data_IF_456408112559
#
_entry.id   IF_456408112559
#
_cell.length_a   1.000
_cell.length_b   1.000
_cell.length_c   1.000
_cell.angle_alpha   90.00
_cell.angle_beta   90.00
_cell.angle_gamma   90.00
#
_symmetry.space_group_name_H-M   'P 1'
#
loop_
_entity.id
_entity.type
_entity.pdbx_description
1 polymer ?
#
# COMPACT_ATOMS: atom_id res chain seq x y z
N UNK A 1 3.07 32.43 -11.84
CA UNK A 1 3.99 32.21 -12.29
C UNK A 1 4.42 30.62 -12.25
N UNK A 2 3.84 30.16 -13.57
CA UNK A 2 3.54 29.17 -14.43
C UNK A 2 4.81 27.60 -14.32
N UNK A 3 4.79 26.89 -13.74
CA UNK A 3 5.70 25.81 -13.95
C UNK A 3 5.00 25.08 -15.24
N UNK A 4 5.30 24.96 -15.95
CA UNK A 4 5.44 24.05 -17.31
C UNK A 4 6.47 22.46 -17.25
N UNK A 5 5.80 21.87 -16.45
CA UNK A 5 6.58 20.22 -16.23
C UNK A 5 6.89 19.75 -17.62
N UNK A 6 8.44 19.86 -17.57
CA UNK A 6 9.12 19.54 -18.51
C UNK A 6 8.89 18.29 -18.76
N UNK A 7 7.38 17.61 -19.50
CA UNK A 7 7.60 15.66 -19.70
C UNK A 7 8.24 15.40 -20.93
N UNK A 8 9.01 16.43 -21.69
CA UNK A 8 9.96 16.10 -22.82
C UNK A 8 11.06 15.75 -22.34
N UNK A 9 11.85 15.43 -21.66
CA UNK A 9 12.78 14.62 -21.24
C UNK A 9 12.71 13.21 -21.15
N UNK A 10 11.83 12.19 -20.45
CA UNK A 10 11.86 11.25 -20.44
C UNK A 10 11.40 10.24 -21.94
N UNK A 11 10.21 11.20 -23.05
CA UNK A 11 9.77 10.52 -24.16
C UNK A 11 11.53 10.72 -24.76
N UNK A 12 12.01 11.96 -25.08
CA UNK A 12 13.20 11.89 -25.57
C UNK A 12 14.20 11.22 -25.84
N UNK A 13 14.90 10.95 -24.53
CA UNK A 13 15.81 9.59 -24.09
C UNK A 13 15.10 8.06 -24.78
N UNK A 14 13.91 7.66 -24.38
CA UNK A 14 13.12 6.20 -24.54
C UNK A 14 13.57 6.55 -26.55
N UNK A 15 12.91 7.22 -27.36
CA UNK A 15 13.21 7.29 -28.86
C UNK A 15 14.38 7.10 -28.73
N UNK A 16 15.54 8.02 -28.34
CA UNK A 16 16.80 8.07 -29.16
C UNK A 16 17.49 6.38 -28.98
N UNK A 17 17.04 5.74 -27.51
CA UNK A 17 17.44 4.16 -27.22
C UNK A 17 16.65 3.53 -28.32
N UNK A 18 15.86 3.42 -28.62
CA UNK A 18 15.07 2.69 -29.47
C UNK A 18 15.12 3.06 -30.97
N UNK A 19 15.66 4.16 -31.58
CA UNK A 19 16.10 4.04 -32.68
C UNK A 19 17.87 3.67 -32.80
N UNK A 20 18.61 4.16 -31.72
CA UNK A 20 19.79 3.24 -31.66
C UNK A 20 19.83 1.65 -31.62
N UNK A 21 18.63 0.90 -30.90
CA UNK A 21 18.75 -0.55 -31.08
C UNK A 21 18.03 -1.02 -32.91
N UNK A 22 16.96 0.13 -33.51
CA UNK A 22 16.89 -0.23 -34.73
C UNK A 22 18.05 -0.15 -35.44
N UNK A 23 18.58 1.05 -35.87
CA UNK A 23 19.69 1.05 -36.54
C UNK A 23 20.84 0.20 -36.63
N UNK A 24 21.24 -0.91 -35.29
CA UNK A 24 22.31 -1.38 -35.25
C UNK A 24 21.64 -2.88 -35.34
N UNK A 25 20.15 -3.05 -35.53
CA UNK A 25 19.42 -4.23 -35.90
C UNK A 25 19.42 -4.38 -37.35
N UNK A 26 19.25 -2.94 -37.70
CA UNK A 26 19.27 -3.01 -39.61
C UNK A 26 20.98 -3.37 -39.77
N UNK A 27 21.46 -2.22 -39.59
CA UNK A 27 23.71 -2.69 -39.58
C UNK A 27 23.60 -4.56 -40.16
N UNK A 28 23.08 -5.17 -38.60
CA UNK A 28 23.15 -6.43 -38.55
C UNK A 28 22.82 -7.33 -39.51
N UNK A 29 21.36 -7.09 -40.04
CA UNK A 29 20.67 -6.88 -41.19
C UNK A 29 21.35 -7.50 -42.36
N UNK A 30 22.33 -6.19 -42.57
CA UNK A 30 22.64 -5.56 -44.36
C UNK A 30 24.02 -6.38 -44.24
N UNK A 31 24.65 -6.67 -42.99
CA UNK A 31 25.82 -7.40 -43.69
C UNK A 31 26.02 -8.75 -43.35
N UNK A 32 24.30 -9.01 -42.77
CA UNK A 32 24.26 -10.72 -43.08
C UNK A 32 23.69 -11.19 -44.13
N UNK A 33 22.66 -10.25 -44.81
CA UNK A 33 21.99 -9.89 -46.11
C UNK A 33 23.37 -10.52 -47.41
N UNK A 34 24.69 -9.65 -47.11
CA UNK A 34 25.68 -10.31 -47.90
C UNK A 34 26.26 -11.38 -47.54
N UNK A 35 26.33 -11.64 -46.41
CA UNK A 35 27.09 -12.81 -46.37
C UNK A 35 26.11 -13.78 -47.12
N UNK A 36 24.74 -14.28 -46.73
CA UNK A 36 24.20 -14.94 -47.68
C UNK A 36 24.27 -15.31 -49.06
N UNK A 37 24.28 -14.01 -49.41
CA UNK A 37 24.70 -13.95 -51.57
C UNK A 37 25.64 -14.04 -51.69
N UNK A 38 27.05 -13.72 -51.00
CA UNK A 38 27.95 -14.65 -50.89
C UNK A 38 28.53 -15.89 -50.66
N UNK A 39 27.71 -16.47 -49.81
CA UNK A 39 27.84 -17.92 -49.45
C UNK A 39 27.28 -18.40 -50.67
N UNK A 40 25.81 -18.13 -51.10
CA UNK A 40 25.26 -18.79 -52.41
C UNK A 40 26.09 -18.28 -53.80
N UNK A 41 26.85 -17.62 -53.98
CA UNK A 41 27.44 -16.84 -54.57
C UNK A 41 28.57 -18.50 -54.87
N UNK A 42 28.92 -18.68 -53.72
CA UNK A 42 30.33 -19.53 -53.55
C UNK A 42 29.83 -20.99 -54.01
N UNK A 43 28.25 -21.25 -53.74
CA UNK A 43 27.96 -22.75 -53.97
C UNK A 43 28.25 -23.79 -52.56
N UNK A 44 27.86 -22.78 -51.79
CA UNK A 44 28.54 -23.90 -50.43
C UNK A 44 27.08 -24.72 -50.13
N UNK A 45 26.74 -25.77 -49.04
CA UNK A 45 26.36 -26.61 -49.09
C UNK A 45 25.19 -26.12 -48.22
N UNK A 46 23.96 -26.55 -49.24
CA UNK A 46 22.38 -26.05 -48.47
C UNK A 46 22.06 -26.36 -46.91
N UNK A 47 23.02 -27.08 -46.68
CA UNK A 47 22.93 -27.71 -44.82
C UNK A 47 23.46 -26.48 -44.00
N UNK A 48 24.78 -25.83 -44.74
CA UNK A 48 25.31 -25.22 -43.96
C UNK A 48 24.32 -24.00 -43.90
N UNK A 49 24.17 -23.05 -45.43
CA UNK A 49 23.44 -21.77 -45.41
C UNK A 49 21.67 -22.18 -44.60
N UNK A 50 21.22 -23.56 -43.92
CA UNK A 50 19.78 -23.47 -43.61
C UNK A 50 20.56 -23.58 -42.03
N UNK A 51 21.52 -23.81 -41.60
CA UNK A 51 22.13 -23.71 -39.94
C UNK A 51 22.48 -22.33 -39.56
N UNK A 52 22.63 -21.72 -40.61
CA UNK A 52 23.41 -19.78 -40.26
C UNK A 52 21.75 -19.32 -40.52
N UNK A 53 21.29 -19.67 -41.35
CA UNK A 53 19.79 -19.05 -41.11
C UNK A 53 18.93 -19.49 -39.44
N UNK A 54 19.08 -20.38 -39.14
CA UNK A 54 18.44 -20.84 -38.18
C UNK A 54 19.29 -20.24 -36.61
N UNK A 55 20.47 -20.23 -37.06
CA UNK A 55 21.55 -19.19 -35.89
C UNK A 55 21.35 -17.89 -35.84
N UNK A 56 20.88 -17.03 -37.47
CA UNK A 56 20.15 -15.94 -37.03
C UNK A 56 18.57 -15.82 -36.79
N UNK A 57 17.81 -16.44 -36.95
CA UNK A 57 16.57 -16.60 -36.58
C UNK A 57 16.35 -16.27 -34.76
N UNK A 58 17.33 -17.14 -34.30
CA UNK A 58 17.58 -17.38 -32.57
C UNK A 58 18.28 -16.09 -32.10
N UNK A 59 19.09 -15.44 -33.13
CA UNK A 59 19.91 -14.33 -32.69
C UNK A 59 18.86 -13.21 -32.58
N UNK A 60 18.19 -12.84 -33.85
CA UNK A 60 17.10 -12.00 -33.67
C UNK A 60 15.87 -12.16 -32.87
N UNK A 61 15.62 -13.15 -32.50
CA UNK A 61 13.95 -13.54 -31.17
C UNK A 61 15.02 -13.20 -30.21
N UNK A 62 16.43 -13.24 -29.64
CA UNK A 62 17.13 -12.93 -28.32
C UNK A 62 17.62 -11.65 -28.65
N UNK A 63 18.03 -10.84 -29.51
CA UNK A 63 18.06 -9.50 -29.38
C UNK A 63 16.64 -8.53 -29.58
N UNK A 64 15.59 -9.33 -30.39
CA UNK A 64 14.31 -8.24 -29.90
C UNK A 64 13.60 -8.59 -28.95
N UNK A 65 13.27 -9.23 -28.05
CA UNK A 65 12.32 -9.95 -27.08
C UNK A 65 13.59 -10.23 -26.12
N UNK A 66 14.40 -10.34 -26.23
CA UNK A 66 15.51 -10.36 -24.51
C UNK A 66 15.57 -9.11 -24.04
N UNK A 67 15.26 -7.95 -24.48
CA UNK A 67 15.58 -7.02 -23.27
C UNK A 67 13.36 -7.09 -23.02
N UNK A 68 12.49 -7.37 -23.76
CA UNK A 68 10.69 -7.75 -23.10
C UNK A 68 11.56 -8.58 -21.94
N UNK A 69 12.09 -10.06 -22.34
CA UNK A 69 11.92 -11.26 -21.51
C UNK A 69 13.14 -10.76 -19.79
N UNK A 70 13.58 -10.13 -20.14
CA UNK A 70 15.00 -9.67 -19.05
C UNK A 70 14.10 -8.49 -18.58
N UNK A 71 13.12 -7.87 -19.01
CA UNK A 71 12.45 -6.24 -18.30
C UNK A 71 11.29 -7.59 -17.42
N UNK A 72 10.45 -8.77 -17.52
CA UNK A 72 9.88 -9.26 -17.25
C UNK A 72 9.84 -10.05 -16.04
N UNK A 73 11.43 -10.64 -16.70
CA UNK A 73 12.10 -11.14 -15.06
C UNK A 73 12.66 -10.34 -14.13
N UNK A 74 12.84 -9.53 -13.95
CA UNK A 74 13.38 -8.22 -13.08
C UNK A 74 11.90 -7.63 -12.33
N UNK A 75 10.96 -8.01 -13.25
CA UNK A 75 9.57 -7.11 -12.72
C UNK A 75 9.13 -8.35 -11.99
N UNK A 76 9.52 -9.80 -12.09
CA UNK A 76 8.72 -10.84 -11.50
C UNK A 76 9.66 -10.89 -9.74
N UNK A 77 10.89 -11.36 -10.51
CA UNK A 77 12.00 -10.56 -8.89
C UNK A 77 11.52 -9.99 -8.12
N UNK A 78 11.42 -8.53 -8.70
CA UNK A 78 10.67 -7.32 -7.64
C UNK A 78 9.49 -7.81 -7.02
N UNK A 79 8.35 -8.10 -7.80
CA UNK A 79 7.41 -8.74 -7.18
C UNK A 79 7.26 -9.61 -6.11
N UNK A 80 8.15 -10.58 -6.41
CA UNK A 80 8.45 -11.72 -5.43
C UNK A 80 9.09 -11.21 -4.27
N UNK A 81 9.99 -10.55 -4.13
CA UNK A 81 10.59 -9.45 -2.51
C UNK A 81 9.74 -8.79 -2.04
N UNK A 82 8.65 -7.96 -2.86
CA UNK A 82 7.38 -7.46 -2.56
C UNK A 82 6.81 -8.20 -1.86
N UNK A 83 6.26 -9.02 -2.72
CA UNK A 83 5.25 -10.35 -1.53
C UNK A 83 5.79 -11.11 -0.32
N UNK A 84 7.17 -11.48 -0.73
CA UNK A 84 7.93 -11.88 0.84
C UNK A 84 8.04 -10.93 1.83
N UNK A 85 8.18 -9.34 1.47
CA UNK A 85 8.16 -8.48 2.52
C UNK A 85 6.57 -8.43 3.23
N UNK A 86 5.35 -8.71 2.17
CA UNK A 86 4.12 -8.60 2.65
C UNK A 86 3.95 -9.41 3.76
N UNK A 87 4.53 -10.65 3.61
CA UNK A 87 4.08 -11.67 4.41
C UNK A 87 4.64 -11.57 6.07
N UNK A 88 5.76 -10.58 5.88
CA UNK A 88 7.08 -10.50 7.04
C UNK A 88 5.52 -9.46 7.58
N UNK A 89 5.29 -8.61 7.10
CA UNK A 89 4.41 -6.94 7.76
C UNK A 89 3.00 -7.70 8.39
N UNK A 90 2.69 -8.55 7.46
CA UNK A 90 1.28 -9.07 7.74
C UNK A 90 0.89 -9.55 9.04
N UNK A 91 2.01 -10.38 9.58
CA UNK A 91 1.88 -10.90 10.88
C UNK A 91 2.00 -9.56 11.86
N UNK A 92 2.77 -8.71 11.55
CA UNK A 92 2.64 -7.14 12.37
C UNK A 92 1.29 -6.34 12.55
N UNK A 93 1.25 -6.49 11.46
CA UNK A 93 -0.45 -5.98 11.00
C UNK A 93 -1.79 -7.01 11.83
N UNK A 94 -1.73 -8.43 11.97
CA UNK A 94 -2.18 -9.41 12.02
C UNK A 94 -2.51 -9.30 13.28
N UNK A 95 -0.97 -8.63 13.63
CA UNK A 95 -1.18 -8.57 16.16
C UNK A 95 -2.04 -7.13 16.40
N UNK A 96 -1.87 -6.48 15.34
CA UNK A 96 -2.61 -5.20 15.91
C UNK A 96 -3.74 -4.98 15.77
N UNK A 97 -4.42 -5.17 14.58
CA UNK A 97 -5.65 -6.10 14.10
C UNK A 97 -6.50 -6.74 15.21
N UNK A 98 -5.93 -7.87 15.84
CA UNK A 98 -6.23 -8.54 16.63
C UNK A 98 -6.37 -7.96 18.34
N UNK A 99 -5.60 -7.33 18.30
CA UNK A 99 -5.64 -5.93 19.85
C UNK A 99 -6.45 -5.28 19.50
N UNK A 100 -6.90 -4.57 18.42
CA UNK A 100 -8.11 -3.72 18.41
C UNK A 100 -9.31 -4.33 18.64
N UNK A 101 -9.71 -5.74 18.30
CA UNK A 101 -10.83 -6.20 19.07
C UNK A 101 -10.94 -6.05 20.87
N UNK A 102 -10.25 -5.40 20.99
CA UNK A 102 -10.39 -5.20 22.62
C UNK A 102 -11.30 -3.56 22.72
N UNK A 103 -10.89 -2.95 21.66
CA UNK A 103 -12.39 -1.99 21.44
C UNK A 103 -13.24 -2.03 20.95
N UNK A 104 -13.69 -3.28 20.53
CA UNK A 104 -15.22 -3.54 19.85
C UNK A 104 -16.05 -4.11 20.70
N UNK A 105 -15.23 -4.52 22.46
CA UNK A 105 -15.63 -4.69 23.70
C UNK A 105 -16.66 -4.08 24.55
N UNK A 106 -17.46 -4.09 25.22
CA UNK A 106 -18.33 -3.62 26.11
C UNK A 106 -17.76 -3.39 27.21
N UNK A 107 -16.45 -2.84 27.08
CA UNK A 107 -15.91 -2.82 28.85
C UNK A 107 -15.37 -1.10 28.93
N UNK A 108 -15.61 -1.07 30.04
CA UNK A 108 -15.69 0.46 30.77
C UNK A 108 -14.24 0.83 30.83
N UNK A 109 -12.93 0.53 30.07
CA UNK A 109 -11.35 1.15 29.96
C UNK A 109 -11.89 1.32 28.06
N UNK A 110 -13.08 1.35 27.56
CA UNK A 110 -12.93 1.30 26.45
C UNK A 110 -13.73 3.00 26.15
N UNK A 111 -13.27 3.93 25.50
CA UNK A 111 -13.88 5.05 25.17
C UNK A 111 -15.47 5.18 24.73
N UNK A 112 -15.73 4.26 23.94
CA UNK A 112 -17.10 4.12 23.55
C UNK A 112 -18.45 3.84 24.62
N UNK A 113 -17.73 2.85 25.82
CA UNK A 113 -19.24 2.70 27.13
C UNK A 113 -18.65 3.86 27.59
N UNK A 114 -18.10 4.97 27.91
CA UNK A 114 -17.82 6.24 29.01
C UNK A 114 -18.87 7.00 27.95
N UNK A 115 -18.13 7.09 26.71
CA UNK A 115 -19.43 8.49 25.56
C UNK A 115 -20.83 8.09 26.00
N UNK A 116 -21.40 6.59 25.84
CA UNK A 116 -22.64 6.62 25.79
C UNK A 116 -22.93 6.41 27.42
N UNK A 117 -22.35 6.34 28.35
CA UNK A 117 -22.51 6.44 29.63
C UNK A 117 -22.70 8.25 30.03
N UNK A 118 -22.26 9.09 28.89
CA UNK A 118 -22.83 10.43 29.01
C UNK A 118 -23.61 10.52 28.62
N UNK A 119 -24.08 9.90 27.66
CA UNK A 119 -25.35 10.32 26.59
C UNK A 119 -26.63 10.01 27.27
N UNK A 120 -26.54 9.12 28.30
CA UNK A 120 -27.52 8.94 29.25
C UNK A 120 -27.72 10.11 30.35
N UNK A 121 -26.82 11.39 30.39
CA UNK A 121 -27.22 12.23 31.33
C UNK A 121 -28.20 13.68 30.39
N UNK A 122 -28.92 13.83 31.21
CA UNK A 122 -29.67 15.32 30.76
C UNK A 122 -29.06 16.07 30.05
N UNK A 123 -27.60 16.61 30.25
CA UNK A 123 -26.67 17.78 29.51
C UNK A 123 -26.54 17.19 28.35
N UNK A 124 -26.02 15.69 28.16
CA UNK A 124 -25.58 15.32 27.12
C UNK A 124 -26.58 14.70 26.48
N UNK A 125 -27.62 13.96 26.61
CA UNK A 125 -28.71 13.22 25.45
C UNK A 125 -28.64 13.94 23.70
N UNK A 126 -27.98 15.06 23.84
CA UNK A 126 -28.25 15.22 22.46
C UNK A 126 -26.33 15.23 21.41
N UNK A 127 -25.68 14.36 22.42
CA UNK A 127 -24.26 13.54 21.63
C UNK A 127 -24.90 12.48 21.30
N UNK A 128 -24.48 12.81 19.73
CA UNK A 128 -25.06 10.92 19.02
C UNK A 128 -23.59 10.32 18.80
N UNK A 129 -23.72 9.02 19.69
CA UNK A 129 -22.65 8.24 19.88
C UNK A 129 -23.53 6.93 18.83
N UNK A 130 -22.69 6.50 17.81
CA UNK A 130 -23.33 5.43 17.17
C UNK A 130 -23.04 3.83 18.08
N UNK A 131 -23.74 3.43 17.46
CA UNK A 131 -24.30 1.83 18.81
C UNK A 131 -22.86 0.55 18.60
N UNK A 132 -22.53 -0.01 19.33
CA UNK A 132 -21.18 -0.85 19.40
C UNK A 132 -21.57 -1.91 18.18
N UNK A 133 -22.71 -2.49 18.14
CA UNK A 133 -23.22 -3.25 17.04
C UNK A 133 -22.56 -3.14 15.71
N UNK A 134 -22.59 -1.76 15.35
CA UNK A 134 -21.67 -1.13 14.32
C UNK A 134 -20.21 -1.18 14.14
N UNK A 135 -19.59 -1.06 15.41
CA UNK A 135 -17.69 -1.28 14.87
C UNK A 135 -17.57 -2.57 15.34
N UNK A 136 -18.64 -3.20 15.73
CA UNK A 136 -18.12 -4.83 16.09
C UNK A 136 -18.28 -5.60 14.66
N UNK A 137 -19.41 -5.26 13.99
CA UNK A 137 -20.05 -6.01 13.07
C UNK A 137 -18.81 -5.74 11.61
N UNK A 138 -18.31 -4.13 11.44
CA UNK A 138 -17.23 -4.05 10.29
C UNK A 138 -16.16 -4.95 10.81
N UNK A 139 -15.77 -4.41 12.24
CA UNK A 139 -14.54 -5.58 12.71
C UNK A 139 -14.37 -6.79 12.27
N UNK A 140 -15.63 -7.39 12.83
CA UNK A 140 -15.84 -9.41 12.78
C UNK A 140 -15.85 -9.59 11.10
N UNK A 141 -16.66 -8.55 10.20
CA UNK A 141 -16.39 -9.05 8.73
C UNK A 141 -14.64 -8.85 8.18
N UNK A 142 -13.88 -7.66 8.36
CA UNK A 142 -12.63 -7.44 8.28
C UNK A 142 -11.61 -8.63 8.74
N UNK A 143 -11.92 -9.31 10.38
CA UNK A 143 -11.37 -10.20 10.69
C UNK A 143 -11.43 -11.47 9.27
N UNK A 144 -12.81 -11.71 9.13
CA UNK A 144 -12.62 -12.83 7.68
C UNK A 144 -12.22 -12.69 6.71
N UNK A 145 -11.68 -11.22 6.11
CA UNK A 145 -11.42 -11.01 5.05
C UNK A 145 -9.65 -11.19 5.42
N UNK A 146 -9.47 -10.66 6.68
CA UNK A 146 -7.83 -10.77 6.99
C UNK A 146 -7.20 -12.36 7.18
N UNK A 147 -8.01 -13.40 7.25
CA UNK A 147 -7.81 -14.73 7.31
C UNK A 147 -7.63 -15.56 5.64
N UNK A 148 -8.18 -14.28 4.91
CA UNK A 148 -8.01 -14.78 3.20
C UNK A 148 -6.62 -14.03 2.18
N UNK A 149 -5.76 -13.65 3.56
CA UNK A 149 -4.55 -13.20 2.93
C UNK A 149 -3.77 -14.09 1.81
N UNK A 150 -4.00 -13.30 0.54
CA UNK A 150 -2.83 -14.37 0.02
C UNK A 150 -1.05 -14.48 0.28
N UNK A 151 -0.66 -13.79 0.67
CA UNK A 151 0.70 -13.23 0.60
C UNK A 151 0.84 -12.46 -0.41
N UNK A 152 0.25 -11.39 -1.13
CA UNK A 152 0.80 -10.74 -1.87
C UNK A 152 0.73 -9.15 -1.35
N UNK A 153 1.66 -8.47 -2.16
CA UNK A 153 1.64 -7.05 -1.18
C UNK A 153 0.34 -6.24 -1.89
N UNK A 154 -0.31 -5.96 -3.03
CA UNK A 154 -1.57 -5.80 -3.20
C UNK A 154 -2.61 -6.34 -2.67
N UNK A 155 -2.79 -7.70 -1.76
CA UNK A 155 -3.70 -7.87 -1.19
C UNK A 155 -3.25 -7.14 0.71
N UNK A 156 -2.04 -6.79 0.64
CA UNK A 156 -1.78 -6.50 1.94
C UNK A 156 -1.94 -5.27 2.15
N UNK A 157 -1.70 -4.47 1.10
CA UNK A 157 -2.48 -2.64 0.68
C UNK A 157 -3.59 -2.76 1.07
N UNK A 158 -4.70 -3.80 0.52
CA UNK A 158 -5.73 -3.82 1.09
C UNK A 158 -6.46 -4.09 1.94
N UNK A 159 -6.16 -4.94 2.59
CA UNK A 159 -6.34 -5.44 4.15
C UNK A 159 -5.69 -3.94 4.72
N UNK A 160 -4.73 -3.50 4.60
CA UNK A 160 -4.47 -1.81 5.61
C UNK A 160 -5.26 -0.54 5.04
N UNK A 161 -5.72 -0.55 4.02
CA UNK A 161 -6.29 0.39 3.90
C UNK A 161 -8.08 0.45 4.46
N UNK A 162 -8.62 -0.99 4.39
CA UNK A 162 -9.25 -1.47 4.99
C UNK A 162 -9.64 -1.12 6.62
N UNK A 163 -8.25 -1.65 7.17
CA UNK A 163 -8.57 -1.39 8.31
C UNK A 163 -8.15 -0.10 8.86
N UNK A 164 -7.32 0.76 8.26
CA UNK A 164 -7.51 2.40 8.65
C UNK A 164 -8.71 2.82 8.23
N UNK A 165 -10.07 2.51 7.71
CA UNK A 165 -11.75 2.67 7.46
C UNK A 165 -11.80 2.63 8.72
N UNK A 166 -11.92 1.41 9.15
CA UNK A 166 -12.27 0.88 10.47
C UNK A 166 -11.75 1.85 11.50
N UNK A 167 -10.17 2.40 11.52
CA UNK A 167 -9.48 3.29 12.90
C UNK A 167 -10.19 4.74 12.72
N UNK A 168 -10.48 4.81 11.40
CA UNK A 168 -10.63 6.30 10.83
C UNK A 168 -12.70 6.42 11.18
N UNK A 169 -13.12 5.11 11.60
CA UNK A 169 -14.33 4.88 11.57
C UNK A 169 -15.19 5.51 13.09
N UNK A 170 -13.90 4.74 14.06
CA UNK A 170 -13.81 4.86 14.92
C UNK A 170 -13.23 5.79 15.70
N UNK A 171 -12.34 6.46 15.43
CA UNK A 171 -11.99 7.73 15.47
C UNK A 171 -13.05 9.28 15.71
N UNK A 172 -13.70 9.18 14.33
CA UNK A 172 -14.92 9.76 14.21
C UNK A 172 -15.91 9.96 14.66
N UNK A 173 -16.26 8.27 14.84
CA UNK A 173 -17.64 8.20 15.90
C UNK A 173 -17.81 8.02 17.08
N UNK A 174 -16.95 7.87 17.71
CA UNK A 174 -16.57 7.47 19.07
C UNK A 174 -15.74 8.76 19.64
N UNK A 175 -14.86 9.42 19.44
CA UNK A 175 -14.08 10.36 19.87
C UNK A 175 -14.10 11.58 19.80
N UNK A 176 -14.14 12.05 17.84
CA UNK A 176 -14.38 13.45 17.74
C UNK A 176 -15.22 14.27 17.31
N UNK A 177 -16.46 13.06 17.03
CA UNK A 177 -17.80 13.71 16.94
C UNK A 177 -17.83 14.54 18.40
N UNK A 178 -18.00 13.17 18.66
CA UNK A 178 -18.37 13.45 21.02
C UNK A 178 -18.06 14.14 21.42
N UNK A 179 -16.71 14.05 21.54
CA UNK A 179 -15.80 15.47 21.99
C UNK A 179 -16.44 16.49 21.55
N UNK A 180 -16.10 16.75 20.76
CA UNK A 180 -16.64 18.06 19.94
C UNK A 180 -17.68 18.73 20.39
N UNK A 181 -18.92 17.65 20.68
CA UNK A 181 -20.15 18.03 20.90
C UNK A 181 -19.75 18.46 22.34
N UNK A 182 -19.45 17.45 23.00
CA UNK A 182 -19.20 17.84 24.99
C UNK A 182 -18.31 19.18 25.11
N UNK A 183 -17.38 19.45 23.95
CA UNK A 183 -16.93 21.39 24.32
C UNK A 183 -17.96 22.25 23.95
N UNK A 184 -18.73 21.77 23.04
CA UNK A 184 -19.90 22.87 22.92
C UNK A 184 -20.84 23.18 23.49
N UNK A 185 -21.16 22.25 24.65
CA UNK A 185 -21.76 21.98 25.86
C UNK A 185 -21.27 22.46 27.18
N UNK A 186 -19.89 22.37 26.97
CA UNK A 186 -18.94 22.94 28.35
C UNK A 186 -18.57 21.49 29.29
N UNK A 187 -17.21 21.56 29.19
CA UNK A 187 -16.08 20.49 29.90
C UNK A 187 -16.27 20.43 31.07
N UNK A 188 -16.52 21.58 31.75
CA UNK A 188 -17.11 21.73 33.05
C UNK A 188 -18.17 20.92 33.84
N UNK A 189 -19.45 20.85 33.07
CA UNK A 189 -20.16 19.96 33.43
C UNK A 189 -20.09 18.62 33.11
N UNK A 190 -19.03 18.00 32.61
CA UNK A 190 -18.46 16.68 32.52
C UNK A 190 -18.55 16.01 33.64
N UNK A 191 -18.98 15.00 34.70
CA UNK A 191 -18.86 14.47 35.79
C UNK A 191 -17.08 14.49 36.05
N UNK A 192 -16.64 14.58 37.07
CA UNK A 192 -15.18 14.30 37.36
C UNK A 192 -15.05 12.66 37.17
N UNK A 193 -15.71 12.03 37.23
CA UNK A 193 -15.53 10.40 37.48
C UNK A 193 -15.92 9.89 36.03
N UNK A 194 -16.25 10.57 35.32
CA UNK A 194 -16.14 10.44 33.50
C UNK A 194 -14.98 10.39 33.27
N UNK A 195 -14.58 12.09 33.20
CA UNK A 195 -13.42 12.43 32.60
C UNK A 195 -12.25 11.44 32.96
N UNK A 196 -12.15 11.15 34.45
CA UNK A 196 -11.16 9.81 34.75
C UNK A 196 -10.94 8.76 34.15
N UNK A 197 -12.48 8.00 33.46
CA UNK A 197 -12.65 6.73 33.06
C UNK A 197 -12.21 6.99 31.44
N UNK A 198 -12.64 8.33 31.05
CA UNK A 198 -11.98 8.85 29.65
C UNK A 198 -11.00 9.23 29.53
N UNK A 199 -10.18 9.74 30.57
CA UNK A 199 -8.76 9.74 29.99
C UNK A 199 -7.89 8.28 30.57
N UNK A 200 -8.58 7.23 31.33
CA UNK A 200 -7.67 5.99 31.25
C UNK A 200 -8.11 5.42 29.73
N UNK A 201 -8.84 5.97 29.17
CA UNK A 201 -9.57 4.65 28.43
C UNK A 201 -8.61 5.63 26.66
N UNK A 202 -8.77 6.60 26.83
CA UNK A 202 -7.77 7.79 25.81
C UNK A 202 -6.29 6.75 26.12
N UNK A 203 -5.77 6.91 27.06
CA UNK A 203 -4.87 6.43 27.26
C UNK A 203 -4.03 5.32 26.44
N UNK A 204 -5.27 4.39 27.03
CA UNK A 204 -4.89 2.93 26.29
C UNK A 204 -5.32 3.00 24.75
N UNK A 205 -6.28 4.16 24.15
CA UNK A 205 -6.25 4.10 22.57
C UNK A 205 -5.03 5.07 21.64
N UNK A 206 -4.60 5.84 22.86
CA UNK A 206 -3.63 6.90 22.30
C UNK A 206 -2.25 5.55 22.48
N UNK A 207 -1.62 4.87 22.99
CA UNK A 207 -0.80 3.59 22.98
C UNK A 207 -1.09 2.61 21.68
N UNK A 208 -2.28 2.35 21.61
CA UNK A 208 -2.70 1.78 20.61
C UNK A 208 -2.14 2.14 19.24
N UNK A 209 -2.82 3.32 18.97
CA UNK A 209 -2.85 4.40 17.87
C UNK A 209 -1.37 4.96 17.56
N UNK A 210 -0.56 4.95 18.76
CA UNK A 210 1.39 4.50 18.75
C UNK A 210 2.00 3.61 18.00
N UNK A 211 1.49 2.84 18.34
CA UNK A 211 1.78 1.19 17.86
C UNK A 211 1.56 1.21 16.52
N UNK A 212 -0.09 1.44 15.85
CA UNK A 212 0.04 1.53 14.90
C UNK A 212 1.62 2.34 13.67
N UNK A 213 1.05 4.00 14.21
CA UNK A 213 1.64 4.54 13.42
C UNK A 213 2.87 4.20 13.61
N UNK A 214 4.08 3.87 14.34
CA UNK A 214 5.75 3.01 14.60
C UNK A 214 5.43 2.16 13.28
N UNK A 215 4.54 0.96 13.61
CA UNK A 215 4.14 -0.03 12.02
C UNK A 215 3.86 0.81 10.93
N UNK A 216 3.47 0.88 10.84
CA UNK A 216 3.33 1.96 9.31
C UNK A 216 4.53 2.77 9.04
N UNK A 217 4.63 3.54 9.84
CA UNK A 217 6.51 3.69 9.32
C UNK A 217 7.53 3.14 9.18
N UNK A 218 7.51 1.71 10.25
CA UNK A 218 8.32 0.90 9.67
C UNK A 218 8.31 0.19 8.43
N UNK A 219 6.81 -0.22 8.35
CA UNK A 219 6.34 -1.38 6.46
C UNK A 219 7.20 -0.36 5.72
N UNK A 220 6.31 0.99 6.08
CA UNK A 220 6.89 2.24 4.59
C UNK A 220 8.14 2.30 4.25
N UNK A 221 9.10 2.57 5.10
CA UNK A 221 10.31 2.68 4.91
C UNK A 221 10.79 1.20 4.45
N UNK A 222 10.24 0.18 4.85
CA UNK A 222 11.03 -1.23 4.17
C UNK A 222 10.79 -1.28 3.26
N UNK A 223 9.25 -1.43 2.54
CA UNK A 223 8.78 -1.05 1.12
C UNK A 223 9.30 0.28 0.30
N UNK A 224 9.50 1.30 0.45
CA UNK A 224 10.46 2.04 -0.39
C UNK A 224 11.62 2.03 -0.81
N UNK A 225 12.55 1.34 0.50
CA UNK A 225 13.70 0.54 -0.07
C UNK A 225 14.14 -0.42 -1.03
N UNK A 226 13.22 -1.10 -1.61
CA UNK A 226 12.60 -2.08 -1.90
C UNK A 226 12.53 -1.28 -3.56
N UNK A 227 11.24 -0.57 -3.35
CA UNK A 227 10.65 0.34 -4.59
C UNK A 227 11.82 1.43 -5.35
N UNK A 228 12.59 1.73 -4.70
CA UNK A 228 13.71 3.11 -5.19
C UNK A 228 13.16 3.75 -6.28
N UNK A 229 11.87 4.22 -5.94
CA UNK A 229 11.24 5.12 -7.04
C UNK A 229 10.30 6.34 -6.45
N UNK A 230 10.42 7.58 -6.62
CA UNK A 230 9.79 9.02 -6.35
C UNK A 230 7.92 8.52 -6.78
N UNK A 231 7.87 7.27 -7.02
CA UNK A 231 6.06 7.15 -7.40
C UNK A 231 4.98 6.63 -6.07
N UNK A 232 5.58 6.25 -5.06
CA UNK A 232 4.93 6.33 -4.06
C UNK A 232 4.70 7.97 -3.56
N UNK A 233 3.19 8.52 -4.14
CA UNK A 233 3.77 9.71 -3.42
C UNK A 233 3.05 10.06 -2.19
N UNK A 234 3.44 11.08 -1.24
CA UNK A 234 3.99 11.19 0.09
C UNK A 234 3.26 10.47 1.15
N UNK A 235 1.99 9.28 0.77
CA UNK A 235 1.39 8.56 1.85
C UNK A 235 2.00 6.91 1.89
N UNK A 236 2.55 6.54 1.15
CA UNK A 236 2.91 5.18 1.83
C UNK A 236 1.69 4.23 1.30
N UNK A 237 1.92 3.09 1.58
CA UNK A 237 1.25 1.73 1.99
C UNK A 237 0.13 1.94 2.98
N UNK A 238 1.00 2.14 4.15
CA UNK A 238 0.53 2.03 5.46
C UNK A 238 -0.18 3.59 5.85
N UNK A 239 -1.19 4.24 5.93
CA UNK A 239 -1.60 5.81 6.22
C UNK A 239 -1.89 6.01 7.67
N UNK A 240 -0.50 6.16 8.19
CA UNK A 240 -0.92 6.75 9.94
C UNK A 240 -1.49 8.08 10.38
N UNK A 241 -2.31 9.20 9.45
CA UNK A 241 -2.57 10.01 9.61
C UNK A 241 -3.94 10.34 10.95
N UNK A 242 -3.51 9.90 12.44
CA UNK A 242 -4.54 9.98 13.44
C UNK A 242 -4.41 11.18 14.46
N UNK A 243 -5.02 11.63 14.72
CA UNK A 243 -4.69 12.82 15.84
C UNK A 243 -5.05 12.42 17.06
N UNK A 244 -3.96 12.60 17.80
CA UNK A 244 -4.01 12.22 19.42
C UNK A 244 -5.47 13.03 20.17
N UNK A 245 -6.45 12.13 20.70
CA UNK A 245 -7.24 12.75 21.27
C UNK A 245 -7.53 13.81 22.26
N UNK A 246 -8.29 14.25 22.53
CA UNK A 246 -7.71 15.94 23.54
C UNK A 246 -8.63 14.83 24.79
N UNK A 247 -8.20 15.53 25.96
CA UNK A 247 -8.98 15.24 27.35
C UNK A 247 -10.05 15.78 27.57
N UNK A 248 -10.86 14.86 28.25
CA UNK A 248 -12.02 16.07 28.82
C UNK A 248 -11.95 16.37 30.21
#
# INVERSE_FOLDING_TARGET
MNLVFDMTGSKKERDTHTLRYISLAIGAFIALATLIIALITLKYDDSIIKILLIIQLFVLIMGFLGNSVNRKIKGYLKKRKLDDLAKIHFDKLRKLVLRFEEFTENRMDNIQPVMHGLQGKTEFKQINIAELTNISDWYSSYKRHLNQFDGTKDNLETLANEFKSILDMYDRLYIKAPIEKIRDIGYDKVPKRDKILYNIAREKYVAFITNYKNFAKDANADFSEIEKSHLLGDDGIFKAKFDIPEEL
#
